data_IF_530448362702
#
_entry.id   IF_530448362702
#
_cell.length_a   1.000
_cell.length_b   1.000
_cell.length_c   1.000
_cell.angle_alpha   90.00
_cell.angle_beta   90.00
_cell.angle_gamma   90.00
#
_symmetry.space_group_name_H-M   'P 1'
#
loop_
_entity.id
_entity.type
_entity.pdbx_description
1 polymer ?
#
# COMPACT_ATOMS: atom_id res chain seq x y z
N UNK A 1 38.85 -16.61 -10.71
CA UNK A 1 38.23 -17.62 -10.28
C UNK A 1 37.20 -16.41 -10.31
N UNK A 2 35.99 -16.81 -11.52
CA UNK A 2 35.29 -16.54 -11.60
C UNK A 2 33.82 -17.28 -10.15
N UNK A 3 34.02 -16.94 -9.62
CA UNK A 3 33.03 -17.59 -8.52
C UNK A 3 31.95 -17.16 -9.03
N UNK A 4 30.94 -17.49 -10.12
CA UNK A 4 29.50 -17.74 -10.53
C UNK A 4 28.89 -17.37 -9.09
N UNK A 5 28.38 -16.30 -9.02
CA UNK A 5 27.48 -16.03 -7.76
C UNK A 5 26.23 -16.62 -7.98
N UNK A 6 26.14 -18.04 -8.10
CA UNK A 6 24.71 -18.17 -7.95
C UNK A 6 23.78 -17.67 -6.52
N UNK A 7 23.39 -16.18 -6.91
CA UNK A 7 22.56 -15.74 -5.79
C UNK A 7 21.71 -16.59 -4.84
N UNK A 8 21.75 -17.07 -3.67
CA UNK A 8 21.38 -18.09 -2.83
C UNK A 8 20.10 -17.72 -2.73
N UNK A 9 18.99 -17.64 -3.60
CA UNK A 9 17.57 -17.22 -3.35
C UNK A 9 16.74 -18.29 -4.03
N UNK A 10 15.98 -18.51 -2.35
CA UNK A 10 14.68 -19.25 -2.46
C UNK A 10 13.03 -19.13 -3.73
N UNK A 11 12.91 -20.44 -4.47
CA UNK A 11 11.75 -20.18 -4.63
C UNK A 11 11.12 -19.44 -4.12
N UNK A 12 10.57 -18.31 -3.65
CA UNK A 12 9.84 -18.03 -2.76
C UNK A 12 8.02 -17.88 -3.34
N UNK A 13 7.63 -18.61 -3.01
CA UNK A 13 5.84 -18.65 -3.45
C UNK A 13 4.71 -18.14 -2.34
N UNK A 14 5.46 -17.09 -1.05
CA UNK A 14 4.83 -16.71 -0.18
C UNK A 14 3.60 -15.78 -0.74
N UNK A 15 2.53 -15.78 -0.08
CA UNK A 15 1.61 -15.46 -0.22
C UNK A 15 0.92 -13.48 0.30
N UNK A 16 2.01 -13.63 1.16
CA UNK A 16 2.15 -11.78 1.70
C UNK A 16 2.67 -12.11 3.13
N UNK A 17 4.04 -11.39 3.55
CA UNK A 17 4.70 -10.59 2.58
C UNK A 17 5.30 -11.50 1.69
N UNK A 18 5.50 -11.06 0.15
CA UNK A 18 6.12 -11.79 -0.68
C UNK A 18 7.65 -11.36 -1.71
N UNK A 19 8.02 -12.42 -2.65
CA UNK A 19 9.08 -12.18 -3.43
C UNK A 19 9.18 -10.43 -3.87
N UNK A 20 10.24 -9.97 -3.48
CA UNK A 20 10.92 -8.52 -4.53
C UNK A 20 11.48 -8.67 -5.78
N UNK A 21 11.83 -8.03 -6.90
CA UNK A 21 12.75 -8.38 -7.71
C UNK A 21 13.98 -7.99 -7.51
N UNK A 22 14.67 -9.00 -7.70
CA UNK A 22 16.08 -8.53 -7.07
C UNK A 22 16.72 -7.11 -7.59
N UNK A 23 16.71 -6.43 -8.67
CA UNK A 23 17.37 -5.68 -9.11
C UNK A 23 16.88 -4.60 -7.91
N UNK A 24 15.87 -4.54 -7.49
CA UNK A 24 15.28 -3.82 -6.62
C UNK A 24 15.95 -3.90 -5.38
N UNK A 25 16.34 -4.92 -5.01
CA UNK A 25 16.97 -5.33 -3.51
C UNK A 25 18.40 -4.64 -3.50
N UNK A 26 19.14 -4.96 -4.55
CA UNK A 26 20.50 -4.54 -4.69
C UNK A 26 20.83 -2.81 -5.09
N UNK A 27 19.70 -2.55 -5.74
CA UNK A 27 19.40 -0.75 -5.44
C UNK A 27 19.73 0.00 -4.31
N UNK A 28 18.31 -1.29 -3.23
CA UNK A 28 18.46 -0.92 -2.16
C UNK A 28 19.31 -0.92 -1.17
N UNK A 29 20.18 -2.33 -1.11
CA UNK A 29 21.51 -2.02 -0.25
C UNK A 29 22.66 -1.49 -0.71
N UNK A 30 22.98 -1.00 -2.01
CA UNK A 30 23.64 -0.29 -2.67
C UNK A 30 23.36 1.35 -2.30
N UNK A 31 21.96 1.69 -1.84
CA UNK A 31 21.51 3.09 -1.05
C UNK A 31 21.41 2.95 0.16
N UNK A 32 21.32 2.08 0.78
CA UNK A 32 20.95 1.88 2.25
C UNK A 32 21.59 3.08 2.71
N UNK A 33 23.03 3.00 3.16
CA UNK A 33 23.43 4.12 4.06
C UNK A 33 23.96 5.65 3.11
N UNK A 34 23.40 6.06 1.92
CA UNK A 34 23.95 6.77 1.54
C UNK A 34 22.68 7.12 -0.06
N UNK A 35 21.81 7.44 0.39
CA UNK A 35 20.67 7.54 -0.57
C UNK A 35 21.12 8.72 -1.91
N UNK A 36 21.07 8.15 -2.88
CA UNK A 36 21.58 9.12 -4.03
C UNK A 36 22.48 10.47 -3.78
N UNK A 37 23.24 10.17 -2.90
CA UNK A 37 24.81 11.04 -2.15
C UNK A 37 24.19 12.22 -1.90
N UNK A 38 23.16 12.07 -0.70
CA UNK A 38 22.81 12.70 -0.20
C UNK A 38 23.47 12.63 1.87
N UNK A 39 24.75 11.59 1.78
CA UNK A 39 25.47 11.39 2.79
C UNK A 39 24.24 10.95 4.18
N UNK A 40 23.24 10.07 3.71
CA UNK A 40 22.44 9.68 4.76
C UNK A 40 21.64 9.21 4.34
N UNK A 41 21.16 7.33 5.30
CA UNK A 41 20.46 6.79 4.92
C UNK A 41 18.84 7.80 4.50
N UNK A 42 18.02 6.91 3.45
CA UNK A 42 16.50 7.13 3.72
C UNK A 42 15.27 7.23 4.86
N UNK A 43 16.07 6.16 5.30
CA UNK A 43 15.55 5.82 7.03
C UNK A 43 15.80 7.15 8.10
N UNK A 44 16.98 7.62 8.17
CA UNK A 44 17.07 9.03 8.88
C UNK A 44 16.20 10.82 7.87
N UNK A 45 15.92 10.06 6.86
CA UNK A 45 15.64 11.79 6.40
C UNK A 45 14.23 12.33 7.14
N UNK A 46 14.38 13.32 6.78
CA UNK A 46 13.13 13.89 7.34
C UNK A 46 11.95 14.01 6.26
N UNK A 47 10.67 13.08 6.37
CA UNK A 47 9.51 13.74 5.73
C UNK A 47 9.19 14.40 5.10
N UNK A 48 9.87 16.54 5.15
CA UNK A 48 9.72 17.14 5.02
C UNK A 48 10.77 17.68 4.50
N UNK A 49 11.93 16.75 3.67
CA UNK A 49 12.85 17.36 3.04
C UNK A 49 12.80 16.80 1.63
N UNK A 50 13.40 18.33 0.81
CA UNK A 50 13.21 17.64 -0.43
C UNK A 50 13.70 16.55 -0.92
N UNK A 51 14.62 16.04 -0.63
CA UNK A 51 15.34 15.00 -0.80
C UNK A 51 14.20 13.59 -1.02
N UNK A 52 13.08 13.60 0.38
CA UNK A 52 11.77 12.55 0.56
C UNK A 52 10.74 12.64 -0.12
N UNK A 53 10.94 14.18 -0.48
CA UNK A 53 9.23 15.00 -1.16
C UNK A 53 9.72 14.12 -2.64
N UNK A 54 10.92 14.17 -3.28
CA UNK A 54 11.03 13.95 -4.77
C UNK A 54 11.00 12.28 -4.63
N UNK A 55 11.05 11.46 -3.28
CA UNK A 55 10.69 10.06 -3.40
C UNK A 55 9.23 9.75 -3.49
N UNK A 56 8.42 10.44 -2.84
CA UNK A 56 7.18 10.26 -2.87
C UNK A 56 6.61 10.71 -4.46
N UNK A 57 6.70 12.04 -4.77
CA UNK A 57 6.58 12.64 -6.32
C UNK A 57 6.66 11.51 -7.31
N UNK A 58 7.95 10.46 -6.90
CA UNK A 58 8.19 9.41 -8.38
C UNK A 58 7.43 8.67 -7.46
N UNK A 59 7.05 8.27 -7.14
CA UNK A 59 5.92 7.26 -6.48
C UNK A 59 4.41 7.51 -6.53
N UNK A 60 4.08 8.83 -6.78
CA UNK A 60 2.93 8.94 -7.20
C UNK A 60 2.71 8.92 -8.41
N UNK A 61 3.48 9.67 -9.60
CA UNK A 61 3.63 9.41 -10.99
C UNK A 61 3.75 8.24 -11.56
N UNK A 62 4.31 7.58 -10.72
CA UNK A 62 4.61 6.13 -11.17
C UNK A 62 3.50 5.09 -11.30
N UNK A 63 2.72 5.52 -10.25
CA UNK A 63 1.22 4.93 -9.86
C UNK A 63 0.04 5.21 -11.16
N UNK A 64 0.14 6.38 -10.67
CA UNK A 64 -0.88 7.42 -12.20
C UNK A 64 -0.70 7.14 -13.37
N UNK A 65 1.02 6.75 -13.93
CA UNK A 65 1.43 6.33 -15.19
C UNK A 65 0.92 4.66 -15.41
N UNK A 66 1.24 4.24 -14.49
CA UNK A 66 1.28 2.86 -14.32
C UNK A 66 -0.57 2.11 -14.28
N UNK A 67 -1.22 3.32 -13.37
CA UNK A 67 -2.64 2.58 -13.67
C UNK A 67 -3.82 3.40 -14.24
N UNK A 68 -3.05 4.02 -14.76
CA UNK A 68 -3.57 5.98 -15.88
C UNK A 68 -4.86 6.47 -14.75
N UNK A 69 -4.26 6.92 -13.59
CA UNK A 69 -5.59 7.53 -12.93
C UNK A 69 -5.48 9.05 -13.30
N UNK A 70 -6.22 9.78 -13.58
CA UNK A 70 -7.03 10.68 -13.92
C UNK A 70 -6.29 11.63 -12.63
N UNK A 71 -6.35 13.15 -12.77
CA UNK A 71 -6.07 14.26 -11.80
C UNK A 71 -7.26 14.24 -10.72
N UNK A 72 -8.34 13.91 -11.56
CA UNK A 72 -9.54 14.47 -10.61
C UNK A 72 -9.23 12.98 -9.20
N UNK A 73 -8.69 11.88 -9.15
CA UNK A 73 -8.39 11.30 -8.33
C UNK A 73 -7.23 11.76 -7.48
N UNK A 74 -7.15 11.84 -5.73
CA UNK A 74 -5.74 11.63 -5.00
C UNK A 74 -4.64 10.24 -4.87
N UNK A 75 -4.36 10.41 -4.99
CA UNK A 75 -3.14 9.14 -4.47
C UNK A 75 -2.52 9.13 -3.15
N UNK A 76 -2.90 8.30 -1.98
CA UNK A 76 -2.48 8.55 -0.88
C UNK A 76 -2.24 7.33 -0.14
N UNK A 77 -0.71 7.53 0.36
CA UNK A 77 0.54 6.66 1.18
C UNK A 77 0.04 6.48 2.59
N UNK A 78 -0.90 5.16 3.07
CA UNK A 78 -1.34 5.61 4.57
C UNK A 78 -0.71 4.27 5.13
N UNK A 79 -0.32 4.89 6.29
CA UNK A 79 -0.31 2.86 7.15
C UNK A 79 -1.33 2.49 7.79
N UNK A 80 -1.16 1.25 8.03
CA UNK A 80 -1.89 0.35 8.99
C UNK A 80 -2.38 -0.69 7.62
N UNK A 81 -2.08 -0.91 6.61
CA UNK A 81 -2.32 -1.54 5.69
C UNK A 81 -3.73 -1.93 5.15
N UNK A 82 -4.24 -2.96 4.40
CA UNK A 82 -5.47 -3.05 3.97
C UNK A 82 -6.84 -3.27 5.11
N UNK A 83 -6.35 -4.36 5.77
CA UNK A 83 -7.38 -4.50 7.04
C UNK A 83 -7.81 -3.15 7.63
N UNK A 84 -6.72 -1.94 8.11
CA UNK A 84 -7.56 -0.85 8.91
C UNK A 84 -8.23 0.31 7.51
N UNK A 85 -8.06 -0.20 6.63
CA UNK A 85 -8.78 0.34 4.96
C UNK A 85 -10.21 -0.11 5.20
N UNK A 86 -10.78 -1.52 6.31
CA UNK A 86 -12.15 -1.91 6.20
C UNK A 86 -13.01 -1.14 7.34
N UNK A 87 -12.42 -0.65 8.04
CA UNK A 87 -12.48 0.28 9.09
C UNK A 87 -13.06 1.95 8.39
N UNK A 88 -11.83 2.19 7.45
CA UNK A 88 -11.59 3.43 7.39
C UNK A 88 -12.72 3.87 6.41
N UNK A 89 -12.97 3.39 5.41
CA UNK A 89 -13.75 3.13 4.29
C UNK A 89 -15.40 3.75 4.63
N UNK A 90 -15.70 3.11 5.63
CA UNK A 90 -17.49 3.19 6.43
C UNK A 90 -16.70 4.49 6.95
N UNK A 91 -16.19 4.92 7.58
CA UNK A 91 -16.27 5.86 8.52
C UNK A 91 -15.86 7.15 7.67
N UNK A 92 -15.69 7.08 7.06
CA UNK A 92 -15.31 8.45 5.72
C UNK A 92 -16.48 8.32 4.72
N UNK A 93 -17.08 7.10 4.19
CA UNK A 93 -17.84 7.13 2.69
C UNK A 93 -19.58 6.65 3.17
N UNK A 94 -19.62 6.50 4.71
CA UNK A 94 -20.94 5.92 4.70
C UNK A 94 -21.74 7.66 5.41
N UNK A 95 -22.88 7.35 4.61
CA UNK A 95 -24.24 8.54 4.40
C UNK A 95 -25.38 7.88 5.45
N UNK A 96 -25.63 8.45 6.34
CA UNK A 96 -26.36 8.40 7.29
C UNK A 96 -28.51 7.95 6.32
N UNK A 97 -28.93 6.29 6.59
CA UNK A 97 -30.19 6.37 6.21
C UNK A 97 -30.05 5.77 4.48
N UNK A 98 -28.49 5.80 4.09
CA UNK A 98 -28.70 4.99 2.89
C UNK A 98 -27.80 4.15 2.85
N UNK A 99 -28.68 2.81 1.77
CA UNK A 99 -28.15 1.49 2.39
C UNK A 99 -26.39 1.56 1.65
N UNK A 100 -25.64 0.03 2.62
CA UNK A 100 -24.41 0.24 2.12
C UNK A 100 -23.74 -1.48 1.31
N UNK A 101 -23.89 -1.60 0.16
CA UNK A 101 -23.64 -2.77 -0.72
C UNK A 101 -22.44 -2.86 -0.52
N UNK A 102 -22.02 -4.48 0.03
CA UNK A 102 -20.96 -5.18 -0.68
C UNK A 102 -21.38 -6.50 -1.14
N UNK A 103 -20.17 -6.55 -2.34
CA UNK A 103 -20.11 -7.97 -2.90
C UNK A 103 -19.20 -8.88 -2.07
N UNK A 104 -19.61 -10.35 -1.79
CA UNK A 104 -19.23 -10.96 -0.89
C UNK A 104 -19.10 -12.47 -1.76
N UNK A 105 -17.43 -12.38 -1.93
CA UNK A 105 -16.20 -13.18 -3.08
C UNK A 105 -15.55 -14.21 -1.99
N UNK A 106 -15.26 -13.50 -1.09
CA UNK A 106 -14.27 -14.85 -0.22
C UNK A 106 -13.54 -13.86 1.29
N UNK A 107 -12.53 -14.52 1.51
CA UNK A 107 -11.93 -14.14 3.32
C UNK A 107 -11.96 -12.49 2.93
N UNK A 108 -11.59 -12.17 2.87
CA UNK A 108 -11.27 -10.64 2.68
C UNK A 108 -12.59 -9.81 2.43
N UNK A 109 -13.28 -10.02 1.99
CA UNK A 109 -14.88 -9.60 1.94
C UNK A 109 -15.38 -9.78 3.34
N UNK A 110 -15.28 -10.90 3.62
CA UNK A 110 -16.18 -11.80 4.73
C UNK A 110 -15.18 -9.99 6.01
N UNK A 111 -13.63 -10.43 6.09
CA UNK A 111 -13.39 -9.68 7.09
C UNK A 111 -14.09 -7.96 7.07
N UNK A 112 -14.18 -7.41 5.54
CA UNK A 112 -14.21 -6.44 5.66
C UNK A 112 -16.40 -6.10 6.09
N UNK A 113 -16.87 -7.30 6.09
CA UNK A 113 -18.11 -6.83 6.19
C UNK A 113 -17.72 -6.89 7.77
N UNK A 114 -17.07 -7.82 8.93
CA UNK A 114 -17.37 -7.77 9.89
C UNK A 114 -17.23 -6.90 10.59
N UNK A 115 -15.89 -6.24 10.06
CA UNK A 115 -15.73 -4.86 10.50
C UNK A 115 -17.06 -3.76 10.46
N UNK A 116 -17.93 -3.30 9.06
CA UNK A 116 -18.41 -2.87 8.46
C UNK A 116 -19.64 -2.70 10.22
N UNK A 117 -20.19 -4.16 10.27
CA UNK A 117 -20.69 -4.60 11.42
C UNK A 117 -20.78 -3.86 12.55
N UNK A 118 -19.49 -4.21 13.13
CA UNK A 118 -18.45 -3.74 14.38
C UNK A 118 -18.92 -2.58 14.67
N UNK A 119 -18.58 -1.42 13.38
CA UNK A 119 -18.76 -0.40 12.91
C UNK A 119 -19.85 0.46 13.50
N UNK A 120 -21.23 -0.06 13.39
CA UNK A 120 -22.69 0.11 13.73
C UNK A 120 -23.13 1.20 12.50
N UNK A 121 -22.49 0.81 11.02
CA UNK A 121 -22.59 1.30 9.67
C UNK A 121 -22.92 0.84 8.82
N UNK A 122 -23.60 -0.50 9.23
CA UNK A 122 -24.33 -1.45 8.31
C UNK A 122 -25.45 -1.06 8.10
N UNK A 123 -26.54 -0.18 8.83
CA UNK A 123 -28.28 0.00 9.21
C UNK A 123 -28.60 0.34 8.24
N UNK A 124 -28.88 -1.23 7.56
CA UNK A 124 -29.67 -1.55 6.38
C UNK A 124 -31.00 -0.73 6.50
N UNK A 125 -31.28 0.70 5.19
CA UNK A 125 -32.58 0.76 4.95
C UNK A 125 -33.27 -0.83 4.07
N UNK A 126 -32.98 -1.71 4.54
CA UNK A 126 -33.67 -3.12 4.22
C UNK A 126 -34.05 -3.84 5.50
N UNK A 127 -35.03 -3.16 6.00
CA UNK A 127 -36.50 -4.11 6.03
C UNK A 127 -37.29 -3.72 4.80
N UNK A 128 -36.98 -4.49 3.66
CA UNK A 128 -37.93 -5.01 3.20
C UNK A 128 -37.79 -6.37 2.26
#
# INVERSE_FOLDING_TARGET
MEKNLMTHRVFNFNAGPSALPLPVLEQVQKELLDFGGTGMSVMEMSHRSEAFEKILDRADKGLRRLMNIPDDYAVLFLGGGASLQFSMVPMNLYLKGKPVDLIHTGVWTKKAMDELKESGRDESGCDR
#
